data_IF_754715389398
#
_entry.id   IF_754715389398
#
_cell.length_a   1.000
_cell.length_b   1.000
_cell.length_c   1.000
_cell.angle_alpha   90.00
_cell.angle_beta   90.00
_cell.angle_gamma   90.00
#
_symmetry.space_group_name_H-M   'P 1'
#
loop_
_entity.id
_entity.type
_entity.pdbx_description
1 polymer ?
#
# COMPACT_ATOMS: atom_id res chain seq x y z
N UNK A 1 6.31 -4.44 1.98
CA UNK A 1 6.88 -3.26 3.33
C UNK A 1 8.43 -3.48 3.10
N UNK A 2 8.53 -1.76 3.08
CA UNK A 2 9.82 -1.55 2.95
C UNK A 2 11.27 -1.97 4.15
N UNK A 3 12.46 -2.25 3.87
CA UNK A 3 13.41 -3.12 4.74
C UNK A 3 13.49 -1.75 5.68
N UNK A 4 13.38 -2.14 6.71
CA UNK A 4 13.53 -1.28 8.42
C UNK A 4 14.10 -1.46 9.87
N UNK A 5 14.96 -0.88 9.86
CA UNK A 5 15.88 -0.92 11.54
C UNK A 5 15.12 -0.52 12.47
N UNK A 6 15.00 -0.93 13.18
CA UNK A 6 14.12 -0.42 14.74
C UNK A 6 14.81 -0.19 15.68
N UNK A 7 15.24 0.89 16.97
CA UNK A 7 15.47 0.78 17.78
C UNK A 7 17.31 0.78 17.70
N UNK A 8 17.48 1.30 16.88
CA UNK A 8 18.79 1.97 16.24
C UNK A 8 19.83 2.82 17.49
N UNK A 9 19.96 2.32 18.46
CA UNK A 9 20.10 3.23 19.59
C UNK A 9 22.03 3.76 19.00
N UNK A 10 23.03 2.94 18.27
CA UNK A 10 24.08 3.07 17.77
C UNK A 10 24.42 4.32 17.05
N UNK A 11 23.37 5.17 16.54
CA UNK A 11 23.36 6.19 15.15
C UNK A 11 22.45 7.22 16.76
N UNK A 12 23.39 8.54 16.00
CA UNK A 12 23.12 10.09 16.75
C UNK A 12 22.50 10.87 15.70
N UNK A 13 21.51 11.23 15.44
CA UNK A 13 21.17 11.91 14.38
C UNK A 13 21.65 13.47 14.96
N UNK A 14 22.16 14.36 13.95
CA UNK A 14 22.41 16.24 14.20
C UNK A 14 21.58 16.17 12.44
N UNK A 15 20.51 16.94 13.08
CA UNK A 15 19.57 17.89 12.22
C UNK A 15 20.21 18.99 11.56
N UNK A 16 21.16 19.92 12.47
CA UNK A 16 21.62 21.02 11.92
C UNK A 16 22.79 20.75 10.79
N UNK A 17 23.30 19.77 11.08
CA UNK A 17 24.21 19.24 9.78
C UNK A 17 24.25 18.77 8.68
N UNK A 18 22.76 17.69 9.06
CA UNK A 18 22.36 17.24 7.80
C UNK A 18 23.05 15.55 8.11
N UNK A 19 23.69 15.57 9.22
CA UNK A 19 24.48 13.87 9.48
C UNK A 19 23.69 13.08 10.65
N UNK A 20 24.30 11.84 10.47
CA UNK A 20 24.26 11.29 11.54
C UNK A 20 25.67 10.09 11.73
N UNK A 21 25.22 10.69 13.22
CA UNK A 21 27.09 10.01 13.63
C UNK A 21 26.60 8.44 14.50
N UNK A 22 27.61 7.45 13.60
CA UNK A 22 27.65 6.01 14.16
C UNK A 22 28.35 6.13 15.70
N UNK A 23 28.42 4.96 16.28
CA UNK A 23 28.96 4.79 17.42
C UNK A 23 30.50 4.32 16.87
N UNK A 24 30.40 3.62 15.97
CA UNK A 24 31.98 3.20 15.65
C UNK A 24 32.82 4.46 14.81
N UNK A 25 32.09 5.80 14.78
CA UNK A 25 33.31 6.71 14.17
C UNK A 25 32.31 7.14 12.82
N UNK A 26 31.52 6.09 12.45
CA UNK A 26 31.33 6.61 10.94
C UNK A 26 29.80 7.80 10.81
N UNK A 27 30.42 8.82 9.87
CA UNK A 27 29.57 9.96 9.85
C UNK A 27 29.05 9.57 8.14
N UNK A 28 27.59 9.99 8.02
CA UNK A 28 26.62 9.49 6.80
C UNK A 28 26.03 11.19 7.06
N UNK A 29 26.28 11.64 5.73
CA UNK A 29 25.67 12.73 5.38
C UNK A 29 24.32 12.95 4.45
N UNK A 30 22.95 13.57 4.76
CA UNK A 30 22.45 13.17 3.45
C UNK A 30 22.51 13.63 2.17
N UNK A 31 21.75 12.39 1.56
CA UNK A 31 22.13 11.95 0.00
C UNK A 31 23.00 11.16 0.01
N UNK A 32 23.76 10.54 1.54
CA UNK A 32 24.65 9.27 1.16
C UNK A 32 24.09 8.08 1.27
N UNK A 33 24.68 7.10 0.40
CA UNK A 33 24.13 5.87 -0.01
C UNK A 33 24.21 4.78 1.11
N UNK A 34 22.96 4.31 1.91
CA UNK A 34 23.42 3.18 2.96
C UNK A 34 22.34 2.50 2.28
N UNK A 35 23.25 0.76 2.99
CA UNK A 35 22.70 -0.39 2.72
C UNK A 35 21.62 -0.99 3.93
N UNK A 36 20.55 -1.40 3.59
CA UNK A 36 20.26 -1.63 5.26
C UNK A 36 20.31 -3.14 5.23
N UNK A 37 20.19 -4.44 6.12
CA UNK A 37 20.26 -5.77 6.49
C UNK A 37 18.96 -5.61 7.40
N UNK A 38 17.71 -5.56 7.63
CA UNK A 38 16.75 -5.31 8.42
C UNK A 38 16.80 -7.13 9.10
N UNK A 39 17.23 -8.16 8.42
CA UNK A 39 17.35 -9.46 9.31
C UNK A 39 18.53 -9.95 9.98
N UNK A 40 19.41 -8.65 9.97
CA UNK A 40 20.60 -8.84 10.81
C UNK A 40 20.84 -8.06 11.49
N UNK A 41 20.05 -6.63 11.47
CA UNK A 41 19.60 -5.39 12.41
C UNK A 41 21.17 -4.31 11.74
N UNK A 42 21.73 -4.14 10.69
CA UNK A 42 23.30 -3.88 10.57
C UNK A 42 22.52 -3.08 8.90
N UNK A 43 23.82 -1.57 9.56
CA UNK A 43 23.89 -0.88 8.47
C UNK A 43 25.02 -0.26 7.76
N UNK A 44 24.70 -0.53 6.52
CA UNK A 44 26.56 -0.66 6.01
C UNK A 44 26.83 1.12 5.05
N UNK A 45 27.77 1.48 5.11
CA UNK A 45 27.85 2.66 3.95
C UNK A 45 27.70 1.89 2.86
N UNK A 46 27.23 3.14 1.97
CA UNK A 46 27.21 2.87 0.34
C UNK A 46 26.01 1.79 0.05
N UNK A 47 26.48 1.66 -1.49
CA UNK A 47 24.86 0.93 -2.27
C UNK A 47 25.72 0.09 -2.45
N UNK A 48 25.08 -1.49 -1.26
CA UNK A 48 25.80 -2.52 -1.56
C UNK A 48 24.87 -3.34 -2.91
N UNK A 49 25.44 -4.33 -3.72
CA UNK A 49 24.32 -5.13 -4.22
C UNK A 49 23.09 -5.75 -3.50
N UNK A 50 22.24 -5.76 -4.16
CA UNK A 50 21.18 -6.53 -3.22
C UNK A 50 20.40 -7.62 -3.97
N UNK A 51 20.42 -8.89 -3.25
CA UNK A 51 19.72 -9.92 -4.31
C UNK A 51 18.54 -9.43 -4.05
N UNK A 52 17.94 -9.98 -5.18
CA UNK A 52 16.30 -10.12 -5.25
C UNK A 52 15.79 -11.13 -5.08
N UNK A 53 15.14 -10.92 -4.07
CA UNK A 53 14.39 -12.58 -3.75
C UNK A 53 13.01 -12.97 -5.18
N UNK A 54 13.82 -14.15 -5.47
CA UNK A 54 12.78 -14.75 -6.66
C UNK A 54 12.40 -15.59 -6.13
N UNK A 55 11.52 -15.75 -5.10
CA UNK A 55 9.99 -17.10 -5.17
C UNK A 55 9.98 -18.03 -5.82
N UNK A 56 10.12 -17.80 -6.99
CA UNK A 56 10.25 -18.92 -8.30
C UNK A 56 11.23 -20.03 -8.54
N UNK A 57 12.31 -19.31 -7.74
CA UNK A 57 13.75 -19.60 -7.94
C UNK A 57 13.92 -20.69 -6.57
N UNK A 58 13.12 -20.56 -5.54
CA UNK A 58 13.37 -20.62 -3.67
C UNK A 58 12.71 -22.18 -4.28
N UNK A 59 13.58 -23.24 -4.40
CA UNK A 59 12.77 -24.69 -4.13
C UNK A 59 12.25 -25.19 -2.57
N UNK A 60 13.13 -24.04 -1.54
CA UNK A 60 13.56 -24.92 -0.09
C UNK A 60 11.41 -24.40 0.27
N UNK A 61 11.32 -23.16 -0.17
CA UNK A 61 9.90 -22.02 -0.23
C UNK A 61 8.89 -23.01 -0.81
N UNK A 62 9.26 -23.45 -2.31
CA UNK A 62 8.10 -23.94 -2.79
C UNK A 62 7.77 -25.62 -2.09
N UNK A 63 8.51 -25.98 -1.55
CA UNK A 63 8.55 -27.72 -0.68
C UNK A 63 7.96 -27.34 0.17
N UNK A 64 8.27 -25.88 0.92
CA UNK A 64 7.43 -25.95 2.34
C UNK A 64 5.77 -25.37 2.15
N UNK A 65 5.61 -24.39 0.92
CA UNK A 65 4.21 -24.61 0.30
C UNK A 65 3.15 -25.62 0.09
N UNK A 66 4.16 -26.20 -0.84
CA UNK A 66 3.29 -27.43 -1.03
C UNK A 66 3.27 -28.30 0.57
N UNK A 67 4.03 -28.48 1.42
CA UNK A 67 3.48 -28.88 2.66
C UNK A 67 2.34 -28.23 3.24
N UNK A 68 2.42 -27.16 3.65
CA UNK A 68 1.49 -26.18 4.01
C UNK A 68 -0.08 -26.39 3.62
N UNK A 69 0.07 -26.27 2.02
CA UNK A 69 -1.30 -26.88 0.85
C UNK A 69 -1.83 -28.18 1.65
N UNK A 70 -0.70 -28.98 1.77
CA UNK A 70 -1.52 -30.01 2.45
C UNK A 70 -1.84 -30.42 3.38
N UNK A 71 -1.74 -29.36 4.26
CA UNK A 71 -2.01 -30.04 5.95
C UNK A 71 -3.51 -28.68 6.16
N UNK A 72 -3.20 -27.40 5.61
CA UNK A 72 -3.95 -26.45 6.03
C UNK A 72 -5.48 -27.00 5.28
N UNK A 73 -6.19 -26.52 6.63
CA UNK A 73 -7.69 -26.47 6.58
C UNK A 73 -8.71 -25.20 5.95
N UNK A 74 -8.06 -24.17 6.26
CA UNK A 74 -8.90 -22.99 5.90
C UNK A 74 -8.28 -22.32 4.59
N UNK A 75 -8.57 -21.64 3.99
CA UNK A 75 -8.21 -20.96 2.72
C UNK A 75 -7.40 -19.72 3.43
N UNK A 76 -6.63 -19.16 2.22
CA UNK A 76 -5.70 -17.84 2.75
C UNK A 76 -6.47 -16.92 1.70
N UNK A 77 -6.77 -15.74 2.07
CA UNK A 77 -6.87 -14.38 0.98
C UNK A 77 -6.48 -13.37 1.50
N UNK A 78 -6.05 -12.72 0.42
CA UNK A 78 -5.44 -11.68 1.01
C UNK A 78 -6.09 -10.17 0.82
N UNK A 79 -5.57 -9.00 1.62
CA UNK A 79 -6.42 -7.83 1.34
C UNK A 79 -5.65 -6.94 -0.24
N UNK A 80 -6.08 -6.82 -0.94
CA UNK A 80 -5.98 -6.09 -1.92
C UNK A 80 -6.70 -4.73 -2.92
N UNK A 81 -5.92 -3.90 -2.98
CA UNK A 81 -6.85 -2.56 -3.29
C UNK A 81 -6.65 -2.37 -4.83
N UNK A 82 -5.42 -3.02 -5.39
CA UNK A 82 -5.01 -2.60 -6.82
C UNK A 82 -5.01 -4.30 -7.26
N UNK A 83 -5.03 -4.26 -9.16
CA UNK A 83 -4.71 -4.76 -9.70
C UNK A 83 -3.14 -5.81 -9.40
N UNK A 84 -2.39 -4.86 -8.94
CA UNK A 84 -0.76 -4.91 -9.23
C UNK A 84 -0.60 -6.24 -7.99
N UNK A 85 -1.60 -5.59 -6.83
CA UNK A 85 -1.48 -6.45 -5.49
C UNK A 85 -2.30 -6.99 -5.35
N UNK A 86 -3.34 -7.49 -6.09
CA UNK A 86 -4.30 -8.59 -6.06
C UNK A 86 -3.29 -9.92 -7.25
N UNK A 87 -2.62 -9.35 -8.13
CA UNK A 87 -1.32 -10.68 -8.88
C UNK A 87 -0.52 -10.56 -8.29
N UNK A 88 0.29 -10.25 -6.84
CA UNK A 88 0.75 -10.53 -6.54
C UNK A 88 0.67 -11.20 -5.09
N UNK A 89 -0.62 -11.15 -4.71
CA UNK A 89 -0.89 -11.92 -3.41
C UNK A 89 -1.36 -13.68 -4.50
N UNK A 90 -1.86 -13.35 -5.58
CA UNK A 90 -2.38 -14.66 -6.61
C UNK A 90 -0.61 -15.05 -6.36
N UNK A 91 0.51 -14.61 -6.86
CA UNK A 91 1.91 -15.36 -7.03
C UNK A 91 2.75 -15.51 -5.80
N UNK A 92 2.00 -14.85 -4.22
CA UNK A 92 2.16 -15.76 -2.77
C UNK A 92 0.99 -16.85 -2.78
N UNK A 93 0.12 -17.51 -3.31
CA UNK A 93 -1.06 -18.41 -3.12
C UNK A 93 -1.84 -17.73 -2.72
N UNK A 94 -2.01 -17.12 -2.61
CA UNK A 94 -3.63 -16.36 -1.93
C UNK A 94 -4.82 -16.99 -2.83
N UNK A 95 -5.74 -17.41 -2.15
CA UNK A 95 -7.11 -18.22 -2.55
C UNK A 95 -8.20 -17.35 -3.15
N UNK A 96 -7.98 -15.41 -3.26
CA UNK A 96 -8.58 -14.83 -2.89
C UNK A 96 -8.55 -13.57 -2.60
N UNK A 97 -9.96 -12.62 -2.60
CA UNK A 97 -9.37 -11.54 -1.82
C UNK A 97 -10.00 -11.71 -0.46
N UNK A 98 -10.17 -11.23 0.52
CA UNK A 98 -10.81 -11.21 1.72
C UNK A 98 -11.11 -9.80 1.61
N UNK A 99 -10.49 -8.95 1.46
CA UNK A 99 -11.25 -7.64 1.99
C UNK A 99 -10.43 -6.63 0.54
N UNK A 100 -11.36 -6.49 -0.19
CA UNK A 100 -11.15 -4.90 -1.02
C UNK A 100 -11.86 -3.60 -0.41
N UNK A 101 -11.11 -2.75 -0.22
CA UNK A 101 -11.56 -1.93 0.79
C UNK A 101 -11.65 -0.27 -0.47
N UNK A 102 -12.70 -0.21 -1.06
CA UNK A 102 -13.16 0.52 -2.28
C UNK A 102 -12.54 2.18 -1.82
N UNK A 103 -12.86 2.66 -0.46
CA UNK A 103 -12.37 3.80 0.07
C UNK A 103 -10.71 3.92 -0.05
N UNK A 104 -9.49 3.13 -0.58
CA UNK A 104 -8.66 3.34 -0.87
C UNK A 104 -8.61 3.38 -2.15
N UNK A 105 -9.09 3.60 -2.93
CA UNK A 105 -9.28 3.93 -4.71
C UNK A 105 -9.25 5.98 -4.44
N UNK A 106 -9.03 6.14 -4.03
CA UNK A 106 -9.18 7.79 -3.56
C UNK A 106 -8.04 7.93 -3.37
N UNK A 107 -6.78 7.35 -2.55
CA UNK A 107 -5.63 7.86 -1.98
C UNK A 107 -4.70 7.36 -3.32
N UNK A 108 -3.39 7.85 -3.25
CA UNK A 108 -2.62 7.68 -4.09
C UNK A 108 -2.32 8.75 -5.43
N UNK A 109 -1.02 8.60 -6.08
CA UNK A 109 -1.12 8.93 -7.42
C UNK A 109 -2.29 8.97 -8.63
N UNK A 110 -2.50 9.98 -9.01
CA UNK A 110 -3.83 10.21 -9.97
C UNK A 110 -5.15 9.81 -9.41
N UNK A 111 -5.50 10.08 -8.26
CA UNK A 111 -6.67 10.02 -7.72
C UNK A 111 -7.44 11.33 -6.86
N UNK A 112 -6.76 12.31 -7.44
CA UNK A 112 -7.10 13.50 -7.13
C UNK A 112 -8.49 13.95 -7.71
N UNK A 113 -9.18 13.67 -8.98
CA UNK A 113 -9.86 13.20 -9.76
C UNK A 113 -11.57 13.00 -8.93
N UNK A 114 -11.06 11.24 -9.04
CA UNK A 114 -12.17 10.94 -8.08
C UNK A 114 -12.14 11.44 -6.61
N UNK A 115 -10.85 11.62 -5.67
CA UNK A 115 -11.11 12.07 -4.15
C UNK A 115 -12.06 13.48 -4.34
N UNK A 116 -11.79 14.46 -5.43
CA UNK A 116 -13.19 15.67 -5.46
C UNK A 116 -14.07 15.45 -5.59
N UNK A 117 -14.39 14.65 -6.44
CA UNK A 117 -16.06 13.88 -7.10
C UNK A 117 -16.71 13.29 -5.74
N UNK A 118 -16.21 12.43 -5.10
CA UNK A 118 -16.32 11.80 -3.78
C UNK A 118 -16.16 12.85 -2.58
N UNK A 119 -15.23 14.08 -2.42
CA UNK A 119 -15.66 15.13 -1.79
C UNK A 119 -17.19 15.94 -1.81
N UNK A 120 -17.34 16.40 -3.54
CA UNK A 120 -18.30 16.95 -4.09
C UNK A 120 -19.80 16.10 -3.73
N UNK A 121 -19.76 14.43 -3.81
CA UNK A 121 -20.77 13.62 -3.57
C UNK A 121 -21.31 14.04 -1.84
N UNK A 122 -20.41 13.93 -1.31
CA UNK A 122 -20.82 14.06 0.42
C UNK A 122 -21.20 15.39 0.56
N UNK A 123 -20.67 16.62 -0.07
CA UNK A 123 -21.17 17.89 0.40
C UNK A 123 -22.25 18.37 -0.27
N UNK A 124 -22.33 17.65 -0.97
CA UNK A 124 -24.03 17.92 -1.76
C UNK A 124 -25.22 17.98 -1.26
N UNK A 125 -25.92 19.17 -1.54
CA UNK A 125 -27.14 19.37 -0.78
C UNK A 125 -28.38 18.69 -1.18
N UNK A 126 -28.51 18.67 -2.16
CA UNK A 126 -29.75 18.14 -2.77
C UNK A 126 -29.60 17.12 -3.91
N UNK A 127 -30.44 15.64 -3.85
CA UNK A 127 -30.55 14.66 -4.24
C UNK A 127 -29.79 14.74 -5.97
N UNK A 128 -29.94 15.71 -6.79
CA UNK A 128 -29.98 15.83 -8.00
C UNK A 128 -28.54 16.18 -8.38
N UNK A 129 -27.50 16.99 -7.29
CA UNK A 129 -26.40 17.47 -7.42
C UNK A 129 -25.40 16.30 -7.26
N UNK A 130 -25.88 15.21 -6.26
CA UNK A 130 -25.59 13.81 -5.33
C UNK A 130 -25.31 13.02 -6.59
N UNK A 131 -26.34 12.58 -7.61
CA UNK A 131 -26.48 11.59 -8.24
C UNK A 131 -25.78 12.06 -9.73
N UNK A 132 -25.60 13.49 -9.59
CA UNK A 132 -24.63 14.19 -10.86
C UNK A 132 -23.29 13.90 -10.22
N UNK A 133 -22.40 13.90 -9.37
CA UNK A 133 -21.54 14.49 -8.73
C UNK A 133 -20.90 12.14 -8.78
N UNK A 134 -21.95 11.40 -8.19
CA UNK A 134 -22.18 9.76 -8.12
C UNK A 134 -22.02 9.74 -9.86
N UNK A 135 -22.26 9.58 -10.48
CA UNK A 135 -22.43 9.38 -11.88
C UNK A 135 -21.44 9.75 -12.52
N UNK A 136 -20.44 10.91 -11.98
CA UNK A 136 -19.04 11.16 -12.48
C UNK A 136 -18.07 10.21 -11.86
N UNK A 137 -18.15 10.00 -10.55
CA UNK A 137 -17.61 9.03 -9.65
C UNK A 137 -17.67 7.65 -10.31
N UNK A 138 -18.74 7.43 -10.31
CA UNK A 138 -19.11 5.62 -11.20
C UNK A 138 -17.96 5.17 -12.19
N UNK A 139 -17.87 5.99 -13.06
CA UNK A 139 -16.38 5.39 -14.07
C UNK A 139 -15.35 5.19 -13.41
N UNK A 140 -14.64 6.06 -12.62
CA UNK A 140 -13.57 5.83 -12.05
C UNK A 140 -13.42 4.15 -10.94
N UNK A 141 -14.59 4.81 -10.31
CA UNK A 141 -14.83 3.08 -9.12
C UNK A 141 -15.21 1.60 -10.21
N UNK A 142 -16.54 1.80 -11.38
CA UNK A 142 -16.40 0.92 -12.23
C UNK A 142 -15.10 0.41 -12.63
N UNK A 143 -14.04 0.97 -13.44
CA UNK A 143 -12.53 1.04 -14.12
C UNK A 143 -11.98 0.31 -12.98
N UNK A 144 -11.63 0.58 -11.83
CA UNK A 144 -11.04 0.09 -11.00
C UNK A 144 -11.53 -1.54 -9.91
N UNK A 145 -12.19 -1.30 -9.56
CA UNK A 145 -13.03 -2.90 -9.71
C UNK A 145 -13.00 -3.64 -10.87
N UNK A 146 -13.48 -3.29 -12.02
CA UNK A 146 -13.29 -3.89 -13.49
C UNK A 146 -11.76 -4.97 -13.12
N UNK A 147 -10.41 -4.05 -13.26
CA UNK A 147 -9.54 -4.27 -13.75
C UNK A 147 -8.82 -5.28 -12.39
N UNK A 148 -9.57 -5.09 -11.26
CA UNK A 148 -9.15 -6.24 -9.87
C UNK A 148 -9.71 -7.13 -10.21
N UNK A 149 -11.01 -7.39 -10.44
CA UNK A 149 -11.77 -8.82 -10.75
C UNK A 149 -10.92 -9.47 -12.33
N UNK A 150 -10.50 -8.73 -12.82
CA UNK A 150 -9.67 -9.19 -13.91
C UNK A 150 -8.65 -10.09 -14.03
N UNK A 151 -7.84 -9.55 -13.00
CA UNK A 151 -6.70 -10.72 -12.34
C UNK A 151 -7.52 -11.99 -11.60
N UNK A 152 -8.12 -11.46 -10.96
CA UNK A 152 -9.22 -12.17 -10.07
C UNK A 152 -9.90 -13.20 -10.52
N UNK A 153 -9.72 -13.12 -11.78
CA UNK A 153 -10.65 -14.23 -12.40
C UNK A 153 -10.43 -15.81 -12.00
N UNK A 154 -11.40 -16.22 -11.93
CA UNK A 154 -11.39 -17.34 -11.04
C UNK A 154 -11.30 -17.71 -9.35
N UNK A 155 -11.36 -16.42 -9.31
CA UNK A 155 -10.87 -16.33 -7.29
C UNK A 155 -12.41 -15.73 -6.64
N UNK A 156 -12.68 -15.74 -5.65
CA UNK A 156 -13.50 -15.52 -4.88
C UNK A 156 -12.97 -13.73 -4.01
N UNK A 157 -13.80 -12.61 -4.29
CA UNK A 157 -13.19 -11.58 -4.05
C UNK A 157 -14.33 -10.77 -3.52
N UNK A 158 -14.10 -10.29 -2.03
CA UNK A 158 -14.90 -9.62 -0.93
C UNK A 158 -14.85 -8.35 -0.96
N UNK A 159 -15.78 -7.54 -1.97
CA UNK A 159 -16.15 -5.75 -1.89
C UNK A 159 -16.51 -5.44 -0.30
N UNK A 160 -15.72 -4.41 -0.06
CA UNK A 160 -16.37 -3.51 0.71
C UNK A 160 -17.76 -2.16 0.04
N UNK A 161 -18.30 -2.50 0.47
CA UNK A 161 -19.22 -1.33 0.46
C UNK A 161 -18.87 0.26 0.82
N UNK A 162 -19.20 1.03 -0.57
CA UNK A 162 -17.99 2.65 -0.25
C UNK A 162 -19.03 3.09 1.01
N UNK A 163 -18.37 3.01 2.35
CA UNK A 163 -18.69 4.06 3.33
C UNK A 163 -17.51 4.95 3.79
N UNK A 164 -17.36 6.30 3.25
CA UNK A 164 -16.02 7.07 3.56
C UNK A 164 -16.62 7.43 5.07
N UNK A 165 -15.69 7.57 5.79
CA UNK A 165 -15.35 8.42 7.34
C UNK A 165 -15.15 9.93 6.91
N UNK A 166 -15.86 10.51 6.76
CA UNK A 166 -15.97 12.01 6.62
C UNK A 166 -14.92 12.56 7.07
N UNK A 167 -14.26 12.44 8.33
CA UNK A 167 -13.04 13.46 8.89
C UNK A 167 -11.52 12.61 7.68
N UNK A 168 -11.25 11.62 7.24
CA UNK A 168 -10.56 11.35 6.69
C UNK A 168 -10.78 12.01 4.80
N UNK A 169 -11.39 12.00 4.53
CA UNK A 169 -12.03 12.27 3.05
C UNK A 169 -12.48 13.83 3.00
N UNK A 170 -12.97 14.51 4.08
CA UNK A 170 -13.24 15.70 3.88
C UNK A 170 -12.01 16.66 4.49
N UNK A 171 -11.42 17.82 3.79
CA UNK A 171 -10.25 18.98 4.30
C UNK A 171 -10.38 19.07 5.84
N UNK A 172 -9.64 19.48 6.61
CA UNK A 172 -9.75 20.31 7.99
C UNK A 172 -10.00 21.55 8.05
N UNK A 173 -11.01 22.15 8.67
CA UNK A 173 -11.58 23.44 8.79
C UNK A 173 -10.77 24.69 8.94
N UNK A 174 -9.42 24.23 9.13
CA UNK A 174 -8.14 25.36 9.07
C UNK A 174 -7.13 25.14 7.98
N UNK A 175 -7.80 24.20 6.58
CA UNK A 175 -7.13 24.22 5.75
C UNK A 175 -7.98 25.04 4.26
N UNK A 176 -7.88 26.33 4.67
CA UNK A 176 -8.73 27.28 3.78
C UNK A 176 -8.14 27.21 2.65
N UNK A 177 -7.74 27.08 1.82
CA UNK A 177 -7.10 26.40 0.12
C UNK A 177 -7.77 24.98 -0.53
N UNK A 178 -8.02 24.31 0.45
CA UNK A 178 -8.55 22.86 -0.09
C UNK A 178 -10.15 23.17 -0.33
N UNK A 179 -11.04 24.50 1.05
CA UNK A 179 -12.36 24.62 1.19
C UNK A 179 -12.72 25.81 -0.06
N UNK A 180 -11.86 26.31 -0.96
CA UNK A 180 -12.61 27.30 -1.93
C UNK A 180 -12.65 26.27 -2.87
#
# INVERSE_FOLDING_TARGET
GKCCIVGCGDIEIHNDTKTFHAKNGVVIKEGDWVTLNGTKGLVYEGSLPLVAIDLDKNQSYKDLMKLVDKIKVMGVRTNAETPEDAAQGLKFGAEGIGLFRTEHMFYGEGSEQPLFLLRKMIVSKTEPERKTALNELYVYVKKDIKNTLSVMNGYPVTIRLLDPPLHEFLPKIDDSEELA
#
